data_IF_587203270013
#
_entry.id   IF_587203270013
#
_cell.length_a   1.000
_cell.length_b   1.000
_cell.length_c   1.000
_cell.angle_alpha   90.00
_cell.angle_beta   90.00
_cell.angle_gamma   90.00
#
_symmetry.space_group_name_H-M   'P 1'
#
loop_
_entity.id
_entity.type
_entity.pdbx_description
1 polymer ?
#
# COMPACT_ATOMS: atom_id res chain seq x y z
N UNK A 1 28.59 14.88 -5.86
CA UNK A 1 27.35 14.05 -5.50
C UNK A 1 26.13 13.72 -6.18
N UNK A 2 25.85 12.43 -5.77
CA UNK A 2 24.46 11.97 -6.73
C UNK A 2 23.41 13.44 -6.86
N UNK A 3 23.26 14.31 -5.08
CA UNK A 3 22.45 15.17 -5.57
C UNK A 3 22.57 15.93 -6.84
N UNK A 4 24.02 16.85 -7.06
CA UNK A 4 24.28 17.83 -7.58
C UNK A 4 24.60 17.09 -8.75
N UNK A 5 24.99 15.74 -9.30
CA UNK A 5 24.29 15.26 -10.88
C UNK A 5 22.89 15.26 -10.89
N UNK A 6 22.20 14.87 -10.31
CA UNK A 6 20.52 15.14 -10.34
C UNK A 6 20.11 16.50 -10.95
N UNK A 7 20.52 17.58 -10.25
CA UNK A 7 20.39 18.95 -10.77
C UNK A 7 20.75 19.54 -11.79
N UNK A 8 21.98 18.98 -11.83
CA UNK A 8 22.85 19.16 -12.56
C UNK A 8 22.07 18.46 -14.23
N UNK A 9 21.76 17.96 -14.32
CA UNK A 9 20.79 16.62 -15.19
C UNK A 9 19.91 17.56 -15.52
N UNK A 10 19.12 18.41 -14.30
CA UNK A 10 17.64 19.24 -14.58
C UNK A 10 17.86 20.24 -14.92
N UNK A 11 18.78 21.32 -14.35
CA UNK A 11 19.25 22.16 -15.55
C UNK A 11 19.86 22.49 -16.75
N UNK A 12 20.90 21.22 -16.99
CA UNK A 12 21.06 21.10 -18.34
C UNK A 12 19.90 21.05 -19.38
N UNK A 13 18.54 20.20 -19.11
CA UNK A 13 17.52 20.21 -19.63
C UNK A 13 16.35 21.61 -20.01
N UNK A 14 16.51 21.77 -18.49
CA UNK A 14 15.57 22.81 -18.16
C UNK A 14 15.88 24.19 -18.56
N UNK A 15 17.27 24.73 -18.49
CA UNK A 15 17.99 25.61 -18.91
C UNK A 15 17.72 26.49 -20.32
N UNK A 16 18.09 25.21 -20.89
CA UNK A 16 18.13 25.70 -22.65
C UNK A 16 17.07 25.78 -23.10
N UNK A 17 15.91 24.81 -22.69
CA UNK A 17 14.68 25.00 -22.77
C UNK A 17 14.15 26.41 -22.53
N UNK A 18 14.19 26.65 -21.52
CA UNK A 18 13.70 27.92 -21.08
C UNK A 18 14.32 29.36 -22.20
N UNK A 19 15.66 28.99 -21.89
CA UNK A 19 16.46 30.10 -23.10
C UNK A 19 15.76 29.99 -24.62
N UNK A 20 15.26 28.83 -24.83
CA UNK A 20 15.01 28.59 -25.98
C UNK A 20 13.87 29.15 -26.20
N UNK A 21 12.46 28.87 -24.99
CA UNK A 21 11.15 29.27 -25.02
C UNK A 21 11.47 30.94 -25.19
N UNK A 22 11.80 31.28 -24.31
CA UNK A 22 11.92 33.01 -24.08
C UNK A 22 12.56 33.47 -24.97
N UNK A 23 13.81 33.36 -25.81
CA UNK A 23 14.30 34.33 -27.13
C UNK A 23 13.42 33.66 -27.75
N UNK A 24 12.75 32.60 -28.36
CA UNK A 24 11.56 32.63 -29.58
C UNK A 24 9.94 33.10 -29.34
N UNK A 25 9.93 33.96 -28.19
CA UNK A 25 8.33 33.54 -27.85
C UNK A 25 7.97 34.79 -28.48
N UNK A 26 8.70 35.82 -29.20
CA UNK A 26 8.23 36.68 -29.75
C UNK A 26 8.01 35.97 -31.33
N UNK A 27 8.81 35.45 -31.62
CA UNK A 27 8.48 34.08 -33.20
C UNK A 27 7.33 33.08 -32.99
N UNK A 28 6.63 33.19 -31.89
CA UNK A 28 5.43 32.18 -31.90
C UNK A 28 3.96 33.28 -31.99
N UNK A 29 3.25 32.77 -33.35
CA UNK A 29 2.27 33.61 -34.19
C UNK A 29 1.18 33.44 -33.07
N UNK A 30 0.66 34.75 -32.65
CA UNK A 30 -0.75 34.86 -31.78
C UNK A 30 -1.36 34.53 -32.75
N UNK A 31 -2.64 33.61 -32.53
CA UNK A 31 -4.16 33.29 -33.26
C UNK A 31 -4.59 34.65 -32.16
N UNK A 32 -5.10 35.97 -32.87
CA UNK A 32 -6.00 36.94 -32.35
C UNK A 32 -7.68 36.90 -32.36
N UNK A 33 -7.91 35.04 -32.68
CA UNK A 33 -9.44 35.10 -33.23
C UNK A 33 -9.61 34.17 -31.98
N UNK A 34 -10.71 34.73 -30.99
CA UNK A 34 -11.86 33.90 -30.08
C UNK A 34 -11.73 32.42 -30.95
N UNK A 35 -11.35 31.35 -30.68
CA UNK A 35 -11.89 30.08 -30.73
C UNK A 35 -13.42 30.14 -30.47
N UNK A 36 -14.09 29.64 -31.44
CA UNK A 36 -15.66 29.33 -31.18
C UNK A 36 -16.04 28.24 -29.87
N UNK A 37 -17.23 28.55 -28.92
CA UNK A 37 -17.27 27.90 -27.98
C UNK A 37 -17.75 26.26 -28.20
N UNK A 38 -18.19 26.70 -29.41
CA UNK A 38 -18.76 25.24 -30.27
C UNK A 38 -17.70 24.73 -30.88
N UNK A 39 -16.54 24.82 -30.71
CA UNK A 39 -15.35 24.73 -31.09
C UNK A 39 -14.56 23.24 -30.75
N UNK A 40 -13.63 22.37 -31.02
CA UNK A 40 -12.99 21.39 -30.68
C UNK A 40 -11.92 21.78 -29.75
N UNK A 41 -11.55 22.70 -30.68
CA UNK A 41 -10.04 23.62 -30.08
C UNK A 41 -10.11 23.68 -28.89
N UNK A 42 -11.25 24.70 -28.52
CA UNK A 42 -11.86 25.32 -27.35
C UNK A 42 -11.88 24.23 -26.26
N UNK A 43 -12.37 23.64 -26.14
CA UNK A 43 -12.49 22.21 -25.06
C UNK A 43 -11.41 21.47 -24.83
N UNK A 44 -10.35 21.51 -26.16
CA UNK A 44 -9.16 20.63 -25.88
C UNK A 44 -8.52 21.73 -25.05
N UNK A 45 -7.85 22.68 -24.99
CA UNK A 45 -7.70 24.06 -24.45
C UNK A 45 -8.33 24.23 -23.45
N UNK A 46 -9.56 24.09 -22.73
CA UNK A 46 -9.96 23.89 -21.53
C UNK A 46 -9.63 22.54 -20.61
N UNK A 47 -9.49 21.17 -21.13
CA UNK A 47 -9.36 20.56 -20.76
C UNK A 47 -7.75 20.39 -20.36
N UNK A 48 -6.77 20.72 -21.42
CA UNK A 48 -5.66 21.33 -20.88
C UNK A 48 -5.11 22.31 -19.97
N UNK A 49 -5.99 23.21 -19.85
CA UNK A 49 -5.92 23.99 -18.58
C UNK A 49 -6.20 23.25 -17.16
N UNK A 50 -7.19 22.84 -16.87
CA UNK A 50 -8.04 21.63 -16.26
C UNK A 50 -7.02 20.63 -15.83
N UNK A 51 -6.26 20.36 -16.57
CA UNK A 51 -5.16 19.35 -16.31
C UNK A 51 -4.11 19.70 -15.71
N UNK A 52 -3.53 20.66 -16.21
CA UNK A 52 -2.22 21.94 -15.92
C UNK A 52 -2.60 22.84 -14.24
N UNK A 53 -4.36 23.20 -13.88
CA UNK A 53 -4.34 23.69 -12.68
C UNK A 53 -4.15 22.23 -11.51
N UNK A 54 -4.56 21.06 -11.94
CA UNK A 54 -4.81 19.77 -11.15
C UNK A 54 -3.16 19.71 -10.99
N UNK A 55 -1.92 19.81 -12.12
CA UNK A 55 -0.69 19.76 -12.03
C UNK A 55 -0.39 20.45 -10.93
N UNK A 56 -0.60 22.27 -10.70
CA UNK A 56 0.15 22.84 -9.91
C UNK A 56 -0.70 22.38 -8.11
N UNK A 57 -1.76 21.71 -8.33
CA UNK A 57 -2.64 21.88 -6.78
C UNK A 57 -1.47 20.88 -6.49
N UNK A 58 -1.50 19.65 -7.24
CA UNK A 58 -0.23 18.34 -6.43
C UNK A 58 0.84 18.92 -6.54
N UNK A 59 1.10 19.68 -7.15
CA UNK A 59 2.94 19.60 -7.18
C UNK A 59 3.28 20.64 -5.96
N UNK A 60 2.29 21.89 -5.49
CA UNK A 60 2.60 22.43 -4.31
C UNK A 60 2.07 21.89 -3.45
N UNK A 61 1.71 20.62 -3.11
CA UNK A 61 1.19 19.93 -1.67
C UNK A 61 2.35 19.12 -1.61
N UNK A 62 2.80 18.20 -3.29
CA UNK A 62 4.21 17.40 -2.50
C UNK A 62 5.13 17.82 -2.22
N UNK A 63 5.39 19.62 -2.18
CA UNK A 63 5.72 20.48 -2.32
C UNK A 63 6.25 20.57 -0.96
N UNK A 64 5.48 20.87 -0.19
CA UNK A 64 5.37 21.42 1.65
C UNK A 64 7.05 21.05 2.09
N UNK A 65 7.49 19.83 2.50
CA UNK A 65 8.50 19.46 2.59
C UNK A 65 9.38 20.17 2.43
N UNK A 66 9.84 20.68 1.08
CA UNK A 66 10.78 21.54 0.75
C UNK A 66 10.67 22.87 1.06
N UNK A 67 8.99 23.38 0.78
CA UNK A 67 9.11 24.72 1.14
C UNK A 67 9.32 25.31 2.48
N UNK A 68 9.06 24.00 3.61
CA UNK A 68 9.35 23.60 4.59
C UNK A 68 10.60 24.27 5.35
N UNK A 69 11.57 23.53 4.40
CA UNK A 69 13.07 23.39 4.49
C UNK A 69 13.89 24.26 3.88
N UNK A 70 13.30 25.37 2.52
CA UNK A 70 13.81 26.73 2.73
C UNK A 70 13.63 27.93 3.19
N UNK A 71 12.21 27.79 3.31
CA UNK A 71 11.65 29.23 4.25
C UNK A 71 11.87 28.99 6.05
N UNK A 72 12.30 27.68 6.48
CA UNK A 72 12.12 27.42 7.59
C UNK A 72 10.86 27.73 8.41
N UNK A 73 9.53 27.19 7.59
CA UNK A 73 8.33 27.55 7.81
C UNK A 73 7.73 26.06 8.97
N UNK A 74 6.82 26.12 9.34
CA UNK A 74 6.81 24.72 10.34
C UNK A 74 5.00 24.21 9.75
N UNK A 75 4.80 24.80 8.66
CA UNK A 75 3.44 24.14 8.05
C UNK A 75 3.44 22.36 8.05
N UNK A 76 2.78 21.92 9.06
CA UNK A 76 2.40 20.50 9.56
C UNK A 76 1.60 20.41 8.16
N UNK A 77 1.75 18.89 7.43
CA UNK A 77 0.91 18.14 7.01
C UNK A 77 0.00 18.00 7.08
N UNK A 78 -1.31 17.71 6.61
CA UNK A 78 -2.39 17.50 6.79
C UNK A 78 -3.03 16.66 7.46
N UNK A 79 -3.77 15.99 8.05
CA UNK A 79 -4.15 15.27 9.19
C UNK A 79 -4.22 13.85 8.51
N UNK A 80 -5.36 14.15 7.55
CA UNK A 80 -5.50 13.00 6.52
C UNK A 80 -5.39 13.47 4.66
N UNK A 81 -3.39 13.30 4.54
CA UNK A 81 -3.47 13.53 3.50
C UNK A 81 -4.00 13.21 1.79
N UNK A 82 -4.78 11.81 2.38
CA UNK A 82 -4.95 11.24 1.09
C UNK A 82 -6.54 11.98 0.50
N UNK A 83 -7.39 12.42 1.56
CA UNK A 83 -8.44 12.99 1.46
C UNK A 83 -8.11 14.49 0.97
N UNK A 84 -6.76 15.25 1.49
CA UNK A 84 -6.52 16.40 1.22
C UNK A 84 -6.48 16.30 -0.36
N UNK A 85 -6.01 15.87 -1.00
CA UNK A 85 -5.79 15.46 -2.61
C UNK A 85 -6.97 15.28 -3.18
N UNK A 86 -7.39 14.13 -2.68
CA UNK A 86 -8.90 13.54 -3.63
C UNK A 86 -10.23 14.42 -3.10
N UNK A 87 -10.06 15.43 -2.08
CA UNK A 87 -11.18 16.41 -2.06
C UNK A 87 -11.26 17.53 -3.30
N UNK A 88 -10.11 17.30 -3.88
CA UNK A 88 -9.76 18.45 -4.98
C UNK A 88 -10.24 17.58 -6.55
N UNK A 89 -9.77 16.72 -6.65
CA UNK A 89 -9.18 15.79 -7.97
C UNK A 89 -10.29 15.09 -7.93
N UNK A 90 -11.40 14.90 -6.98
CA UNK A 90 -12.52 14.01 -7.35
C UNK A 90 -13.18 15.27 -8.75
N UNK A 91 -13.10 16.39 -8.53
CA UNK A 91 -13.78 17.07 -9.64
C UNK A 91 -12.92 17.58 -10.47
N UNK A 92 -11.86 17.34 -10.45
CA UNK A 92 -11.00 17.51 -11.71
C UNK A 92 -11.15 16.23 -12.61
N UNK A 93 -11.51 14.98 -12.10
CA UNK A 93 -11.74 13.69 -12.78
C UNK A 93 -13.45 13.96 -13.40
N UNK A 94 -14.51 14.50 -12.55
CA UNK A 94 -15.37 14.69 -13.35
C UNK A 94 -15.56 15.41 -14.59
N UNK A 95 -14.67 17.11 -14.75
CA UNK A 95 -14.62 17.57 -15.54
C UNK A 95 -14.30 16.92 -16.63
N UNK A 96 -12.55 16.34 -16.59
CA UNK A 96 -12.25 15.67 -17.48
C UNK A 96 -12.80 14.41 -18.32
N UNK A 97 -13.47 13.82 -17.57
CA UNK A 97 -14.42 12.37 -17.80
C UNK A 97 -15.71 13.17 -18.74
N UNK A 98 -16.42 14.42 -18.62
CA UNK A 98 -17.07 14.70 -19.30
C UNK A 98 -16.87 15.77 -20.50
N UNK A 99 -15.56 16.09 -20.57
CA UNK A 99 -15.13 16.75 -21.56
C UNK A 99 -13.80 16.02 -22.44
N UNK A 100 -13.65 14.18 -21.83
CA UNK A 100 -13.30 13.48 -22.83
C UNK A 100 -14.54 12.96 -23.71
N UNK A 101 -15.74 12.64 -23.14
CA UNK A 101 -16.76 12.36 -23.33
C UNK A 101 -16.96 13.15 -24.80
N UNK A 102 -17.57 14.43 -24.34
CA UNK A 102 -17.68 15.22 -25.39
C UNK A 102 -16.92 16.03 -26.67
N UNK A 103 -16.03 16.26 -26.29
CA UNK A 103 -14.50 17.38 -27.12
C UNK A 103 -14.95 16.48 -28.48
N UNK A 104 -14.59 15.07 -28.33
CA UNK A 104 -14.68 14.61 -29.65
C UNK A 104 -16.03 14.53 -30.92
N UNK A 105 -17.10 14.81 -30.53
CA UNK A 105 -18.32 15.18 -31.03
C UNK A 105 -18.49 16.42 -31.79
N UNK A 106 -17.77 17.06 -31.33
CA UNK A 106 -17.24 18.77 -31.85
C UNK A 106 -16.34 18.64 -33.11
N UNK A 107 -16.61 19.46 -34.14
CA UNK A 107 -15.76 19.47 -35.09
C UNK A 107 -15.06 21.12 -34.94
N UNK A 108 -13.62 21.02 -35.81
CA UNK A 108 -12.86 21.84 -35.39
C UNK A 108 -13.58 23.16 -36.38
N UNK A 109 -13.16 24.52 -35.65
CA UNK A 109 -13.47 25.50 -35.87
C UNK A 109 -15.33 26.00 -35.33
N UNK A 110 -15.95 25.45 -35.91
CA UNK A 110 -17.48 25.90 -35.49
C UNK A 110 -18.24 23.90 -35.58
N UNK A 111 -19.21 24.03 -34.82
CA UNK A 111 -20.24 22.75 -34.75
C UNK A 111 -21.68 23.09 -34.89
N UNK A 112 -22.48 22.60 -35.63
CA UNK A 112 -23.66 23.01 -35.94
C UNK A 112 -24.58 22.14 -34.55
N UNK A 113 -25.49 22.92 -33.76
CA UNK A 113 -26.48 22.14 -32.72
C UNK A 113 -27.13 20.71 -33.06
N UNK A 114 -27.36 21.13 -34.32
CA UNK A 114 -28.32 19.84 -34.82
C UNK A 114 -27.17 18.58 -35.21
N UNK A 115 -26.16 18.92 -35.53
CA UNK A 115 -25.08 17.88 -35.76
C UNK A 115 -24.40 17.00 -34.80
N UNK A 116 -24.01 17.93 -33.68
CA UNK A 116 -23.90 17.06 -31.99
C UNK A 116 -24.59 16.44 -31.41
N UNK A 117 -25.99 17.38 -31.65
CA UNK A 117 -26.95 16.31 -30.71
C UNK A 117 -27.34 15.53 -31.38
N UNK A 118 -27.35 14.95 -32.48
CA UNK A 118 -27.95 13.92 -33.33
C UNK A 118 -26.44 12.47 -32.96
N UNK A 119 -25.81 13.21 -32.75
CA UNK A 119 -24.23 12.22 -32.38
C UNK A 119 -24.38 11.98 -31.11
N UNK A 120 -24.71 12.79 -30.33
CA UNK A 120 -24.08 12.62 -28.99
C UNK A 120 -25.41 11.56 -28.00
N UNK A 121 -26.35 12.09 -28.43
CA UNK A 121 -27.70 11.43 -27.64
C UNK A 121 -27.89 10.36 -27.48
N UNK A 122 -27.15 9.26 -28.35
CA UNK A 122 -27.18 7.58 -28.20
C UNK A 122 -26.45 7.59 -26.73
N UNK A 123 -25.31 7.77 -27.16
CA UNK A 123 -24.08 7.77 -26.19
C UNK A 123 -24.45 8.30 -24.63
N UNK A 124 -25.31 9.54 -24.34
CA UNK A 124 -25.49 9.70 -23.80
C UNK A 124 -26.26 9.14 -22.82
N UNK A 125 -27.66 8.68 -23.46
CA UNK A 125 -28.31 7.60 -22.71
C UNK A 125 -28.25 5.93 -22.56
N UNK A 126 -26.90 5.57 -23.35
CA UNK A 126 -26.79 4.66 -22.97
C UNK A 126 -25.71 4.77 -21.43
N UNK A 127 -24.94 6.11 -21.23
CA UNK A 127 -24.23 6.25 -20.09
C UNK A 127 -25.06 6.13 -19.06
N UNK A 128 -25.87 6.95 -19.15
CA UNK A 128 -27.04 6.81 -18.31
C UNK A 128 -27.23 5.82 -17.51
N UNK A 129 -27.95 4.63 -18.40
CA UNK A 129 -28.33 3.70 -18.32
C UNK A 129 -26.87 2.48 -17.24
N UNK A 130 -26.01 2.66 -17.96
CA UNK A 130 -25.07 2.24 -17.54
C UNK A 130 -24.12 2.09 -16.24
N UNK A 131 -23.83 3.87 -16.18
CA UNK A 131 -23.57 4.50 -15.04
C UNK A 131 -24.65 4.20 -13.44
N UNK A 132 -26.12 3.87 -13.76
CA UNK A 132 -27.24 3.69 -13.04
C UNK A 132 -26.97 2.11 -12.67
N UNK A 133 -26.84 1.57 -13.36
CA UNK A 133 -26.33 0.17 -13.59
C UNK A 133 -25.45 -0.27 -12.28
N UNK A 134 -24.34 0.51 -13.05
CA UNK A 134 -23.01 0.19 -11.73
C UNK A 134 -23.42 0.93 -10.77
N UNK A 135 -23.81 2.38 -10.42
CA UNK A 135 -23.89 2.99 -9.42
C UNK A 135 -25.29 2.03 -8.10
N UNK A 136 -25.87 1.62 -8.56
CA UNK A 136 -26.98 0.47 -7.82
C UNK A 136 -27.00 -0.84 -7.54
N UNK A 137 -25.95 -1.55 -8.94
CA UNK A 137 -25.30 -3.19 -8.34
C UNK A 137 -24.22 -2.99 -8.19
N UNK A 138 -23.28 -1.99 -7.95
CA UNK A 138 -21.66 -1.76 -7.34
C UNK A 138 -21.55 -1.69 -6.29
N UNK A 139 -22.15 -1.36 -5.14
CA UNK A 139 -22.30 -1.22 -3.65
C UNK A 139 -21.05 -0.42 -3.66
N UNK A 140 -21.31 0.91 -4.45
CA UNK A 140 -19.92 2.32 -4.15
C UNK A 140 -20.23 3.09 -2.57
N UNK A 141 -20.17 2.13 -1.74
CA UNK A 141 -20.30 3.32 -0.11
C UNK A 141 -18.98 3.65 0.81
N UNK A 142 -18.51 4.54 -0.17
CA UNK A 142 -17.01 5.57 0.37
C UNK A 142 -17.88 6.60 1.49
N UNK A 143 -18.15 5.92 2.49
CA UNK A 143 -18.94 6.97 3.68
C UNK A 143 -17.42 7.64 4.64
N UNK A 144 -16.56 7.23 4.37
CA UNK A 144 -14.84 7.53 5.25
C UNK A 144 -15.18 9.32 5.45
N UNK A 145 -15.68 10.31 4.72
CA UNK A 145 -16.08 11.88 4.45
C UNK A 145 -17.09 12.48 4.09
N UNK A 146 -18.39 11.52 4.56
CA UNK A 146 -19.66 12.09 4.43
C UNK A 146 -20.24 12.10 2.98
N UNK A 147 -21.69 12.23 3.06
CA UNK A 147 -22.19 12.41 1.86
C UNK A 147 -22.30 13.18 0.50
N UNK A 148 -21.70 13.81 0.84
CA UNK A 148 -21.12 15.46 -0.23
C UNK A 148 -19.78 14.62 -1.25
N UNK A 149 -18.98 13.96 -0.12
CA UNK A 149 -17.45 13.44 -0.64
C UNK A 149 -17.67 12.35 -1.81
N UNK A 150 -19.41 11.40 -0.93
CA UNK A 150 -19.56 9.81 -2.14
C UNK A 150 -20.62 10.61 -2.99
N UNK A 151 -21.26 11.85 -2.83
CA UNK A 151 -22.34 12.22 -4.43
C UNK A 151 -20.83 12.46 -5.09
N UNK A 152 -19.33 13.36 -4.65
CA UNK A 152 -18.60 13.74 -5.69
C UNK A 152 -18.20 12.31 -6.68
N UNK A 153 -18.24 11.28 -5.56
CA UNK A 153 -17.62 10.03 -5.98
C UNK A 153 -18.47 9.30 -7.31
N UNK A 154 -19.42 9.48 -7.09
CA UNK A 154 -20.45 9.01 -7.82
C UNK A 154 -21.15 9.80 -9.15
N UNK A 155 -20.99 11.25 -8.71
CA UNK A 155 -20.40 11.66 -10.39
C UNK A 155 -19.57 11.42 -11.30
N UNK A 156 -18.61 11.57 -10.42
CA UNK A 156 -17.09 11.29 -11.28
C UNK A 156 -17.37 9.74 -12.06
N UNK A 157 -18.05 8.50 -11.68
CA UNK A 157 -18.16 7.42 -12.15
C UNK A 157 -19.13 7.67 -12.95
N UNK A 158 -20.25 8.57 -13.01
CA UNK A 158 -20.86 8.66 -13.97
C UNK A 158 -20.23 9.25 -15.08
N UNK A 159 -19.08 10.51 -15.07
CA UNK A 159 -18.19 11.10 -15.73
C UNK A 159 -17.14 10.41 -16.54
N UNK A 160 -17.03 9.35 -15.67
CA UNK A 160 -16.20 8.33 -16.57
C UNK A 160 -16.48 7.42 -17.19
N UNK A 161 -17.81 6.45 -16.76
CA UNK A 161 -18.55 5.64 -17.95
C UNK A 161 -18.93 6.59 -19.13
N UNK A 162 -19.28 7.73 -18.91
CA UNK A 162 -19.37 8.74 -20.05
C UNK A 162 -18.61 8.47 -20.90
N UNK A 163 -17.35 9.05 -20.50
CA UNK A 163 -16.27 8.65 -21.35
C UNK A 163 -15.81 7.65 -22.41
N UNK A 164 -15.76 6.67 -21.38
CA UNK A 164 -15.66 5.06 -22.00
C UNK A 164 -17.14 5.03 -23.30
N UNK A 165 -18.44 5.10 -22.79
CA UNK A 165 -19.41 5.17 -23.82
C UNK A 165 -19.63 5.96 -25.12
N UNK A 166 -19.00 7.14 -24.55
CA UNK A 166 -19.04 7.95 -25.71
C UNK A 166 -17.64 8.38 -26.70
N UNK A 167 -16.47 7.73 -26.45
CA UNK A 167 -15.33 7.68 -27.22
C UNK A 167 -15.17 6.54 -27.75
N UNK A 168 -16.34 5.00 -26.89
CA UNK A 168 -16.11 3.71 -27.68
C UNK A 168 -17.60 4.41 -28.89
N UNK A 169 -18.51 4.41 -28.58
CA UNK A 169 -19.58 4.72 -30.11
C UNK A 169 -18.43 5.88 -30.53
N UNK A 170 -17.81 6.92 -30.91
CA UNK A 170 -17.32 7.66 -31.22
C UNK A 170 -16.33 6.43 -32.59
N UNK A 171 -16.16 5.40 -32.17
CA UNK A 171 -15.41 4.77 -33.36
C UNK A 171 -16.32 4.27 -34.16
N UNK A 172 -17.92 4.06 -34.06
CA UNK A 172 -19.00 3.85 -35.29
C UNK A 172 -19.74 4.84 -35.59
N UNK A 173 -19.93 6.22 -34.91
CA UNK A 173 -20.71 7.03 -35.24
C UNK A 173 -19.99 8.15 -35.82
N UNK A 174 -18.72 8.22 -35.39
CA UNK A 174 -17.82 9.41 -35.35
C UNK A 174 -17.08 9.15 -36.89
N UNK A 175 -16.25 7.64 -36.78
CA UNK A 175 -14.85 7.31 -38.05
C UNK A 175 -15.72 6.58 -38.74
N UNK A 176 -16.75 5.54 -38.69
CA UNK A 176 -17.88 4.50 -39.33
C UNK A 176 -17.16 3.10 -39.05
N UNK A 177 -16.33 3.04 -37.83
CA UNK A 177 -15.97 1.71 -37.55
C UNK A 177 -14.51 1.43 -38.41
N UNK A 178 -13.82 2.61 -39.03
CA UNK A 178 -12.68 2.63 -39.53
C UNK A 178 -11.21 2.78 -37.78
N UNK A 179 -11.10 1.29 -37.84
CA UNK A 179 -9.86 0.96 -36.88
C UNK A 179 -9.03 1.88 -36.99
N UNK A 180 -8.10 2.01 -38.56
CA UNK A 180 -7.10 3.06 -38.99
C UNK A 180 -7.09 4.61 -38.28
N UNK A 181 -8.61 5.10 -38.10
CA UNK A 181 -8.90 6.42 -37.72
C UNK A 181 -8.86 6.47 -36.19
N UNK A 182 -9.29 5.07 -36.05
CA UNK A 182 -9.77 5.17 -34.41
C UNK A 182 -8.85 5.77 -33.10
N UNK A 183 -7.49 5.31 -33.26
CA UNK A 183 -6.53 5.84 -32.36
C UNK A 183 -6.61 7.01 -31.46
N UNK A 184 -7.18 7.40 -31.62
CA UNK A 184 -7.38 9.16 -30.76
C UNK A 184 -8.83 8.45 -29.84
N UNK A 185 -9.73 8.28 -30.42
CA UNK A 185 -11.10 7.33 -29.44
C UNK A 185 -10.50 6.21 -28.91
N UNK A 186 -9.95 5.36 -29.17
CA UNK A 186 -8.96 4.21 -28.32
C UNK A 186 -8.33 4.75 -27.43
N UNK A 187 -7.63 5.84 -27.40
CA UNK A 187 -6.77 6.21 -26.40
C UNK A 187 -7.79 6.99 -25.28
N UNK A 188 -8.61 7.76 -25.36
CA UNK A 188 -9.90 8.40 -24.60
C UNK A 188 -10.95 7.71 -24.18
N UNK A 189 -10.79 6.31 -24.95
CA UNK A 189 -11.85 4.90 -24.22
C UNK A 189 -11.04 4.74 -23.16
N UNK A 190 -9.65 4.53 -23.33
CA UNK A 190 -8.47 3.41 -22.39
C UNK A 190 -8.44 4.75 -21.31
N UNK A 191 -8.76 6.00 -21.55
CA UNK A 191 -8.25 7.17 -20.55
C UNK A 191 -9.88 7.10 -19.26
N UNK A 192 -11.38 7.02 -20.50
CA UNK A 192 -12.12 6.72 -19.35
C UNK A 192 -11.70 5.67 -18.16
N UNK A 193 -11.34 4.50 -19.01
CA UNK A 193 -11.55 2.81 -18.03
C UNK A 193 -10.44 3.26 -17.14
N UNK A 194 -9.38 4.17 -17.28
CA UNK A 194 -8.68 4.67 -15.98
C UNK A 194 -9.12 5.30 -15.06
N UNK A 195 -9.96 6.48 -15.10
CA UNK A 195 -10.38 6.90 -14.32
C UNK A 195 -11.68 6.34 -13.77
N UNK A 196 -12.37 5.39 -14.86
CA UNK A 196 -13.32 4.41 -13.78
C UNK A 196 -12.65 3.49 -13.03
N UNK A 197 -11.38 2.81 -13.14
CA UNK A 197 -10.95 1.59 -12.40
C UNK A 197 -10.35 2.51 -11.65
N UNK A 198 -10.22 3.33 -11.37
CA UNK A 198 -8.93 4.16 -10.47
C UNK A 198 -10.47 4.86 -9.01
N UNK A 199 -11.42 5.02 -9.75
CA UNK A 199 -12.69 5.34 -8.63
C UNK A 199 -13.30 3.87 -8.14
N UNK A 200 -13.72 3.13 -8.95
CA UNK A 200 -13.94 1.83 -8.65
C UNK A 200 -13.34 1.29 -7.05
N UNK A 201 -11.97 1.08 -7.76
CA UNK A 201 -10.76 0.46 -6.83
C UNK A 201 -10.63 0.78 -5.73
N UNK A 202 -10.21 2.37 -5.96
CA UNK A 202 -9.97 3.11 -4.71
C UNK A 202 -11.16 3.17 -3.30
N UNK A 203 -12.20 3.24 -4.03
CA UNK A 203 -14.13 3.07 -3.32
C UNK A 203 -14.34 2.06 -2.58
N UNK A 204 -13.84 1.04 -3.03
CA UNK A 204 -13.79 -0.47 -2.33
C UNK A 204 -12.60 -0.99 -1.75
N UNK A 205 -11.70 -0.33 -1.65
CA UNK A 205 -10.46 -0.52 -1.18
C UNK A 205 -10.42 -1.14 0.27
N UNK A 206 -10.31 -2.40 0.57
CA UNK A 206 -10.48 -3.06 1.80
C UNK A 206 -9.10 -3.70 2.52
N UNK A 207 -8.74 -3.30 3.79
CA UNK A 207 -7.77 -3.70 4.68
C UNK A 207 -7.72 -4.68 4.82
N UNK A 208 -6.90 -5.84 4.71
CA UNK A 208 -7.21 -7.02 4.93
C UNK A 208 -5.93 -7.21 6.35
N UNK A 209 -5.05 -6.22 6.82
CA UNK A 209 -3.81 -6.84 7.66
C UNK A 209 -4.37 -6.63 8.90
N UNK A 210 -5.89 -6.17 9.30
CA UNK A 210 -6.21 -5.50 10.60
C UNK A 210 -5.49 -6.78 11.72
N UNK A 211 -4.95 -6.17 13.28
CA UNK A 211 -4.83 -6.37 13.87
C UNK A 211 -4.73 -7.60 14.83
N UNK A 212 -4.61 -9.08 14.35
CA UNK A 212 -5.06 -10.07 15.33
C UNK A 212 -4.22 -10.81 15.86
N UNK A 213 -2.70 -10.18 16.08
CA UNK A 213 -1.59 -10.83 16.53
C UNK A 213 -1.70 -10.34 18.06
N UNK A 214 -1.97 -9.67 18.47
CA UNK A 214 -2.33 -9.20 19.78
C UNK A 214 -0.53 -7.95 20.16
N UNK A 215 0.17 -7.66 19.04
CA UNK A 215 1.42 -7.44 18.54
C UNK A 215 0.91 -5.72 18.62
N UNK A 216 0.49 -4.74 18.98
CA UNK A 216 0.20 -3.45 18.74
C UNK A 216 2.04 -2.95 17.85
N UNK A 217 1.79 -1.94 17.35
CA UNK A 217 2.88 -0.92 16.79
C UNK A 217 2.48 -0.19 16.64
N UNK A 218 3.33 1.04 18.01
CA UNK A 218 2.74 2.39 17.76
C UNK A 218 3.88 3.28 16.54
N UNK A 219 2.94 4.01 15.93
CA UNK A 219 3.87 4.49 14.75
C UNK A 219 3.93 5.98 15.02
N UNK A 220 3.49 6.35 16.13
CA UNK A 220 3.46 7.39 16.54
C UNK A 220 2.55 8.70 15.59
N UNK A 221 2.20 9.81 16.46
CA UNK A 221 0.86 10.75 16.10
C UNK A 221 1.59 10.80 14.59
N UNK A 222 2.33 11.52 14.04
CA UNK A 222 2.65 12.11 12.95
C UNK A 222 2.76 11.05 11.32
N UNK A 223 2.05 9.64 12.04
CA UNK A 223 2.54 8.29 10.90
C UNK A 223 1.07 8.53 10.35
N UNK A 224 1.08 8.06 8.87
CA UNK A 224 0.13 7.70 7.77
C UNK A 224 -0.62 6.70 8.66
N UNK A 225 0.47 5.54 8.81
CA UNK A 225 -0.14 4.18 9.47
C UNK A 225 -0.46 4.31 10.83
N UNK A 226 -1.70 3.52 10.58
CA UNK A 226 -2.59 3.07 11.92
C UNK A 226 -2.49 1.98 12.38
N UNK A 227 -1.82 1.83 13.71
CA UNK A 227 -2.08 0.53 14.15
C UNK A 227 -2.92 -0.51 14.42
N UNK A 228 -4.09 -0.25 14.38
CA UNK A 228 -4.88 -1.62 14.20
C UNK A 228 -5.23 -1.76 12.71
N UNK A 229 -4.56 -1.57 12.28
CA UNK A 229 -4.72 -1.68 10.32
C UNK A 229 -4.01 -2.07 9.68
N UNK A 230 -2.32 -2.96 10.92
CA UNK A 230 -1.46 -3.46 10.61
C UNK A 230 -0.99 -4.53 11.17
N UNK A 231 -0.72 -5.48 10.64
CA UNK A 231 -0.61 -7.07 11.08
C UNK A 231 0.81 -7.17 11.51
N UNK A 232 1.24 -7.43 12.86
CA UNK A 232 2.91 -7.71 13.15
C UNK A 232 2.73 -9.65 12.64
N UNK A 233 3.84 -10.14 12.10
CA UNK A 233 3.96 -11.19 12.23
C UNK A 233 5.35 -11.48 12.72
N UNK A 234 5.15 -12.32 13.85
CA UNK A 234 6.23 -13.55 13.66
C UNK A 234 6.86 -14.36 13.17
N UNK A 235 8.23 -14.48 12.64
CA UNK A 235 8.39 -15.60 12.02
C UNK A 235 8.43 -16.75 12.27
N UNK A 236 8.32 -17.88 11.50
CA UNK A 236 7.66 -19.20 11.73
C UNK A 236 6.52 -19.23 12.05
N UNK A 237 5.61 -18.32 12.82
CA UNK A 237 4.28 -18.23 13.26
C UNK A 237 3.42 -18.26 11.67
N UNK A 238 2.26 -18.89 11.93
CA UNK A 238 1.18 -18.15 11.16
C UNK A 238 0.03 -17.26 12.46
N UNK A 239 -0.53 -16.06 11.38
CA UNK A 239 -1.47 -15.32 12.00
C UNK A 239 -2.72 -15.26 11.00
N UNK A 240 -3.89 -14.89 11.98
CA UNK A 240 -5.09 -14.90 10.84
C UNK A 240 -5.30 -13.60 9.93
N UNK A 241 -5.54 -13.38 8.95
CA UNK A 241 -5.26 -12.04 7.78
C UNK A 241 -6.73 -12.34 7.35
N UNK A 242 -7.99 -11.79 7.24
CA UNK A 242 -9.06 -12.17 6.60
C UNK A 242 -9.52 -13.56 6.23
N UNK A 243 -9.52 -14.23 5.54
CA UNK A 243 -9.65 -15.53 4.73
C UNK A 243 -8.20 -16.43 4.99
N UNK A 244 -7.27 -15.24 4.80
CA UNK A 244 -6.19 -16.42 5.13
C UNK A 244 -5.02 -16.13 6.30
N UNK A 245 -4.37 -17.22 6.46
CA UNK A 245 -3.15 -17.91 7.45
C UNK A 245 -2.24 -17.40 6.69
N UNK A 246 -1.46 -16.07 7.29
CA UNK A 246 -0.17 -15.43 6.86
C UNK A 246 1.06 -15.66 7.49
N UNK A 247 1.90 -16.28 7.20
CA UNK A 247 3.09 -16.39 7.89
C UNK A 247 4.29 -15.85 7.45
N UNK A 248 5.09 -15.28 8.23
CA UNK A 248 6.51 -14.78 7.87
C UNK A 248 7.68 -15.81 8.50
N UNK A 249 8.17 -16.39 6.46
CA UNK A 249 9.07 -17.49 6.49
C UNK A 249 10.22 -17.21 6.89
N UNK A 250 10.99 -15.64 6.40
CA UNK A 250 11.98 -15.86 6.16
C UNK A 250 12.68 -14.47 5.32
N UNK A 251 13.62 -14.23 5.51
CA UNK A 251 14.21 -12.85 5.25
C UNK A 251 15.09 -13.20 4.33
N UNK A 252 15.81 -11.98 3.29
CA UNK A 252 17.28 -12.23 2.44
C UNK A 252 17.72 -10.77 2.57
N UNK A 253 18.51 -10.37 2.45
CA UNK A 253 19.38 -9.26 2.56
C UNK A 253 20.40 -9.18 0.83
N UNK A 254 19.58 -8.07 0.25
CA UNK A 254 20.41 -7.71 -1.08
C UNK A 254 21.97 -7.78 -0.83
N UNK A 255 23.14 -8.42 -1.48
CA UNK A 255 24.26 -8.39 -1.38
C UNK A 255 25.42 -7.24 -1.38
N UNK A 256 24.54 -6.23 -2.18
CA UNK A 256 24.91 -4.94 -2.35
C UNK A 256 24.48 -3.67 -1.46
N UNK A 257 22.99 -4.05 -1.46
CA UNK A 257 22.14 -2.53 -1.18
C UNK A 257 21.77 -3.02 -0.01
N UNK A 258 21.53 -2.06 1.07
CA UNK A 258 20.71 -2.02 2.35
C UNK A 258 19.35 -2.36 2.52
N UNK A 259 18.88 -3.36 1.62
CA UNK A 259 17.82 -3.76 1.11
C UNK A 259 17.32 -4.99 1.71
N UNK A 260 16.02 -5.25 2.27
CA UNK A 260 15.58 -6.68 2.80
C UNK A 260 14.40 -6.78 2.33
N UNK A 261 14.81 -8.20 1.37
CA UNK A 261 12.79 -8.85 1.20
C UNK A 261 12.67 -9.96 1.89
N UNK A 262 11.30 -9.85 2.32
CA UNK A 262 10.30 -10.51 3.36
C UNK A 262 9.62 -11.64 2.57
N UNK A 263 9.91 -12.96 2.84
CA UNK A 263 9.05 -14.06 2.39
C UNK A 263 7.98 -14.05 3.25
N UNK A 264 6.71 -13.56 2.66
CA UNK A 264 5.48 -13.68 3.38
C UNK A 264 4.68 -14.61 2.70
N UNK A 265 4.38 -15.79 3.42
CA UNK A 265 3.28 -16.91 2.55
C UNK A 265 1.45 -16.56 3.46
N UNK A 266 0.71 -17.17 1.93
CA UNK A 266 -0.16 -17.10 2.30
C UNK A 266 -1.12 -18.01 2.02
N UNK A 267 -1.39 -18.92 3.01
CA UNK A 267 -2.27 -20.15 2.93
C UNK A 267 -3.94 -20.02 3.19
N UNK A 268 -5.19 -20.23 2.54
CA UNK A 268 -6.45 -19.61 2.17
C UNK A 268 -7.10 -20.65 3.48
N UNK A 269 -7.75 -20.40 4.29
CA UNK A 269 -8.71 -21.28 5.34
C UNK A 269 -9.58 -21.88 4.29
N UNK A 270 -10.18 -21.15 3.26
CA UNK A 270 -11.63 -21.09 2.57
C UNK A 270 -11.51 -22.29 1.66
N UNK A 271 -10.38 -22.48 0.99
CA UNK A 271 -10.07 -22.77 -0.45
C UNK A 271 -8.39 -23.40 -0.72
N UNK A 272 -8.35 -23.82 -1.52
CA UNK A 272 -6.92 -24.39 -1.75
C UNK A 272 -5.78 -23.23 -2.20
N UNK A 273 -6.75 -22.10 -2.03
CA UNK A 273 -5.31 -21.20 -2.67
C UNK A 273 -4.44 -20.40 -1.73
N UNK A 274 -3.19 -21.16 -2.42
CA UNK A 274 -1.92 -20.72 -1.64
C UNK A 274 -0.82 -19.75 -2.57
N UNK A 275 -0.12 -18.82 -1.94
CA UNK A 275 0.97 -17.75 -2.86
C UNK A 275 1.79 -17.63 -1.65
N UNK A 276 2.67 -16.88 -2.74
CA UNK A 276 3.82 -16.15 -1.26
C UNK A 276 4.18 -14.60 -2.05
N UNK A 277 4.18 -13.75 -1.34
CA UNK A 277 4.65 -12.45 -1.93
C UNK A 277 6.04 -12.15 -0.80
N UNK A 278 6.62 -11.30 -1.53
CA UNK A 278 8.35 -10.87 -1.18
C UNK A 278 8.13 -9.47 -1.24
N UNK A 279 7.71 -8.78 -1.16
CA UNK A 279 7.70 -7.31 -0.36
C UNK A 279 8.98 -6.86 0.15
N UNK A 280 9.52 -5.67 -0.31
CA UNK A 280 11.26 -5.30 0.49
C UNK A 280 11.07 -4.08 0.73
N UNK A 281 11.93 -3.77 1.41
CA UNK A 281 12.11 -2.90 2.72
C UNK A 281 13.53 -2.27 2.93
N UNK A 282 13.77 -1.10 2.63
CA UNK A 282 15.12 -0.44 3.24
C UNK A 282 14.73 0.54 4.34
N UNK A 283 15.52 0.88 5.69
CA UNK A 283 16.04 2.03 6.16
C UNK A 283 17.21 3.11 5.93
N UNK A 284 16.67 4.14 5.89
CA UNK A 284 17.48 5.45 5.33
C UNK A 284 17.50 5.99 6.78
N UNK A 285 19.01 5.57 6.63
CA UNK A 285 19.39 6.21 8.24
C UNK A 285 20.43 7.66 8.03
N UNK A 286 19.79 8.41 6.53
CA UNK A 286 20.45 9.63 6.19
C UNK A 286 19.38 10.78 5.87
N UNK A 287 19.20 11.71 6.93
CA UNK A 287 18.65 12.56 6.39
C UNK A 287 16.74 12.79 6.11
N UNK A 288 16.38 11.57 5.88
CA UNK A 288 15.10 11.11 6.13
C UNK A 288 14.31 10.03 6.70
N UNK A 289 14.45 10.43 8.07
CA UNK A 289 14.24 8.92 9.34
C UNK A 289 13.22 8.26 8.67
N UNK A 290 13.01 7.15 7.99
CA UNK A 290 11.57 6.34 7.55
C UNK A 290 12.11 4.62 6.94
N UNK A 291 11.15 4.05 7.03
CA UNK A 291 11.03 3.27 6.71
C UNK A 291 10.75 2.78 4.72
N UNK A 292 11.49 2.87 4.10
CA UNK A 292 10.98 2.80 2.87
C UNK A 292 10.58 1.51 2.13
N UNK A 293 9.37 1.16 2.18
CA UNK A 293 9.10 0.17 1.91
C UNK A 293 8.40 0.10 0.14
N UNK A 294 8.72 -1.45 -0.68
CA UNK A 294 8.27 -1.23 -2.13
C UNK A 294 6.77 -2.93 -1.61
N UNK A 295 5.85 -2.65 -2.01
CA UNK A 295 4.93 -3.54 -2.25
C UNK A 295 5.32 -4.89 -3.26
N UNK A 296 4.82 -5.93 -2.79
CA UNK A 296 4.08 -7.16 -3.63
C UNK A 296 2.84 -7.39 -3.88
N UNK A 297 2.54 -7.85 -4.67
CA UNK A 297 1.03 -8.16 -5.48
C UNK A 297 1.03 -9.68 -5.69
N UNK A 298 -0.51 -10.03 -5.40
CA UNK A 298 -0.59 -11.08 -6.03
C UNK A 298 -1.97 -10.75 -7.08
N UNK A 299 -2.16 -10.72 -8.30
CA UNK A 299 -3.22 -10.23 -9.38
C UNK A 299 -4.57 -11.33 -9.43
N UNK A 300 -5.81 -10.75 -9.70
CA UNK A 300 -6.96 -11.73 -9.53
C UNK A 300 -7.20 -11.40 -10.80
N UNK A 301 -8.59 -11.94 -10.95
CA UNK A 301 -9.27 -11.40 -12.36
C UNK A 301 -10.60 -10.03 -11.55
N UNK A 302 -10.71 -10.19 -10.79
CA UNK A 302 -11.55 -9.37 -9.89
C UNK A 302 -11.29 -8.30 -8.90
N UNK A 303 -10.02 -8.97 -8.09
CA UNK A 303 -9.12 -7.92 -7.29
C UNK A 303 -7.15 -8.22 -7.44
N UNK A 304 -6.83 -7.41 -6.83
CA UNK A 304 -5.65 -7.59 -6.09
C UNK A 304 -5.00 -8.00 -4.89
N UNK A 305 -4.49 -8.17 -4.63
CA UNK A 305 -4.28 -8.45 -2.99
C UNK A 305 -2.66 -7.79 -3.07
N UNK A 306 -2.65 -6.46 -2.56
CA UNK A 306 -1.10 -5.92 -2.54
C UNK A 306 -0.38 -5.58 -0.94
N UNK A 307 0.89 -5.94 -0.39
CA UNK A 307 1.58 -5.94 0.91
C UNK A 307 2.95 -5.31 0.60
N UNK A 308 3.03 -4.67 1.91
CA UNK A 308 4.34 -3.87 2.22
C UNK A 308 4.37 -4.18 3.39
N UNK A 309 6.06 -3.86 3.78
CA UNK A 309 6.23 -3.79 5.25
C UNK A 309 5.87 -2.36 5.67
N UNK A 310 5.30 -2.54 6.81
CA UNK A 310 4.82 -0.95 7.14
C UNK A 310 6.33 -0.46 8.52
N UNK A 311 6.45 -1.67 9.09
CA UNK A 311 7.80 -1.23 10.32
C UNK A 311 8.30 -2.69 10.86
N UNK A 312 9.85 -2.51 11.02
CA UNK A 312 10.59 -3.21 11.23
C UNK A 312 11.07 -2.87 12.42
N UNK A 313 11.63 -4.14 13.66
CA UNK A 313 11.69 -4.07 14.53
C UNK A 313 13.71 -2.96 14.51
N UNK A 314 13.41 -2.07 15.69
CA UNK A 314 14.20 -1.52 15.38
C UNK A 314 15.43 -1.88 16.59
N UNK A 315 16.25 -2.75 15.25
CA UNK A 315 18.02 -2.70 16.11
C UNK A 315 18.57 -2.46 17.35
N UNK A 316 18.38 -1.14 17.61
CA UNK A 316 18.89 -0.29 19.19
C UNK A 316 18.36 -0.02 20.04
N UNK A 317 17.08 -0.44 20.02
CA UNK A 317 15.96 -0.26 20.90
C UNK A 317 15.64 -1.82 21.43
N UNK A 318 16.04 -3.00 20.34
CA UNK A 318 16.68 -4.35 21.04
C UNK A 318 17.41 -4.79 21.08
N UNK A 319 18.67 -3.92 21.95
CA UNK A 319 19.65 -4.73 21.97
C UNK A 319 19.07 -4.89 24.00
N UNK A 320 19.44 -5.99 23.57
CA UNK A 320 18.61 -6.71 24.85
C UNK A 320 19.33 -6.78 26.20
N UNK A 321 19.64 -5.78 26.61
CA UNK A 321 19.82 -4.85 27.80
C UNK A 321 18.97 -5.62 29.12
N UNK A 322 18.02 -6.04 28.64
CA UNK A 322 17.47 -7.38 29.87
C UNK A 322 18.07 -8.25 30.90
N UNK A 323 17.95 -8.42 31.81
CA UNK A 323 18.98 -9.06 32.85
C UNK A 323 17.65 -9.89 33.47
N UNK A 324 17.92 -11.33 33.92
CA UNK A 324 17.25 -12.10 34.69
C UNK A 324 16.97 -11.59 36.32
N UNK A 325 15.34 -11.04 36.78
CA UNK A 325 15.42 -11.22 37.84
C UNK A 325 14.90 -12.45 38.31
N UNK A 326 15.71 -13.12 39.68
CA UNK A 326 15.26 -14.01 40.80
C UNK A 326 13.93 -13.62 41.29
N UNK A 327 13.44 -14.62 41.68
CA UNK A 327 11.84 -14.63 41.80
C UNK A 327 11.85 -16.09 42.64
N UNK A 328 12.03 -16.21 44.27
CA UNK A 328 12.49 -17.41 45.05
C UNK A 328 10.58 -17.73 44.91
N UNK A 329 9.94 -18.62 45.10
CA UNK A 329 8.90 -19.05 44.96
C UNK A 329 8.37 -20.58 45.29
N UNK A 330 7.24 -20.86 45.84
CA UNK A 330 6.87 -22.06 45.73
C UNK A 330 5.58 -22.76 44.77
N UNK A 331 5.82 -23.87 45.18
CA UNK A 331 4.33 -24.30 44.23
C UNK A 331 3.40 -23.74 44.37
N UNK A 332 2.25 -23.42 43.22
CA UNK A 332 1.43 -22.43 43.81
C UNK A 332 1.71 -20.76 44.15
N UNK A 333 2.60 -20.36 43.83
CA UNK A 333 3.20 -18.78 44.00
C UNK A 333 2.70 -18.45 42.59
N UNK A 334 2.59 -16.66 42.50
CA UNK A 334 2.65 -16.23 41.59
C UNK A 334 3.40 -15.14 41.05
N UNK A 335 4.01 -14.99 40.19
CA UNK A 335 5.03 -14.02 39.50
C UNK A 335 4.52 -12.76 38.49
N UNK A 336 4.71 -11.57 38.55
CA UNK A 336 3.99 -10.52 37.99
C UNK A 336 4.75 -10.18 36.65
N UNK A 337 4.89 -10.38 35.79
CA UNK A 337 5.28 -9.47 34.59
C UNK A 337 4.11 -8.91 33.58
N UNK A 338 5.00 -7.76 33.22
CA UNK A 338 4.27 -6.87 32.48
C UNK A 338 2.68 -6.95 31.13
N UNK A 339 2.36 -8.00 30.96
CA UNK A 339 1.61 -8.47 30.57
C UNK A 339 0.31 -9.51 30.98
N UNK A 340 0.97 -9.67 32.58
CA UNK A 340 0.26 -10.76 33.38
C UNK A 340 0.62 -11.48 34.21
N UNK A 341 0.51 -12.50 34.76
CA UNK A 341 0.92 -13.02 35.98
C UNK A 341 1.71 -14.82 35.63
N UNK A 342 2.43 -15.38 36.39
CA UNK A 342 2.73 -17.01 35.96
C UNK A 342 3.02 -17.18 37.22
N UNK A 343 2.04 -18.95 37.70
CA UNK A 343 2.15 -19.46 38.43
C UNK A 343 3.51 -20.62 38.31
N UNK A 344 4.35 -20.42 39.32
CA UNK A 344 4.73 -22.41 39.79
C UNK A 344 3.70 -23.02 39.79
N UNK A 345 3.53 -24.29 38.82
CA UNK A 345 2.64 -25.46 39.46
C UNK A 345 3.24 -26.64 39.86
N UNK A 346 4.32 -26.67 39.60
CA UNK A 346 5.08 -28.28 39.99
C UNK A 346 7.03 -28.05 39.88
N UNK A 347 7.09 -28.80 40.92
CA UNK A 347 8.39 -28.78 41.22
C UNK A 347 8.55 -30.61 41.24
N UNK A 348 9.69 -31.15 39.86
CA UNK A 348 9.80 -32.41 40.27
C UNK A 348 10.78 -32.95 39.83
N UNK A 349 11.64 -33.85 40.59
CA UNK A 349 12.60 -34.52 39.96
C UNK A 349 12.61 -35.30 39.14
N UNK A 350 13.36 -35.62 38.30
CA UNK A 350 13.95 -36.72 37.31
C UNK A 350 15.19 -37.23 37.29
N UNK A 351 14.80 -38.68 37.29
CA UNK A 351 16.90 -39.09 37.42
C UNK A 351 16.80 -39.80 36.00
N UNK A 352 16.19 -39.32 35.20
CA UNK A 352 16.52 -39.69 33.83
C UNK A 352 15.64 -38.38 32.48
N UNK A 353 16.00 -38.17 31.57
CA UNK A 353 16.07 -37.40 30.33
C UNK A 353 16.13 -37.88 29.47
N UNK A 354 15.47 -37.83 27.95
CA UNK A 354 15.29 -38.04 26.81
C UNK A 354 16.68 -36.91 26.58
N UNK A 355 17.85 -37.09 26.56
CA UNK A 355 18.87 -36.20 26.37
C UNK A 355 19.83 -36.75 25.82
N UNK A 356 20.78 -36.84 24.82
CA UNK A 356 22.14 -36.77 24.51
C UNK A 356 23.35 -36.26 25.84
N UNK A 357 23.50 -36.88 27.01
CA UNK A 357 24.02 -36.39 27.94
C UNK A 357 24.14 -36.57 29.43
N UNK A 358 23.04 -37.25 29.68
CA UNK A 358 22.09 -37.42 30.91
C UNK A 358 22.82 -38.88 31.55
N UNK A 359 23.64 -38.42 32.41
CA UNK A 359 24.13 -40.03 33.00
C UNK A 359 23.57 -40.69 34.22
N UNK A 360 23.36 -42.30 33.99
CA UNK A 360 23.08 -42.88 35.59
C UNK A 360 23.69 -41.91 37.05
N UNK A 361 22.82 -41.13 38.02
CA UNK A 361 23.63 -40.44 38.72
C UNK A 361 23.64 -38.84 38.82
N UNK A 362 22.82 -38.94 37.40
CA UNK A 362 22.50 -36.84 37.29
C UNK A 362 21.20 -36.90 37.61
N UNK A 363 20.91 -35.97 38.06
CA UNK A 363 19.78 -35.67 38.94
C UNK A 363 18.88 -34.20 38.23
N UNK A 364 17.64 -33.99 37.50
CA UNK A 364 17.17 -33.34 36.79
C UNK A 364 15.82 -32.20 37.41
N UNK A 365 15.65 -31.15 38.11
CA UNK A 365 14.50 -30.63 38.80
C UNK A 365 13.85 -29.67 37.53
N UNK A 366 12.75 -30.58 37.10
CA UNK A 366 11.67 -29.85 36.34
C UNK A 366 10.75 -28.48 37.25
N UNK A 367 10.75 -27.58 36.70
CA UNK A 367 9.56 -26.13 37.17
C UNK A 367 8.86 -26.58 35.78
N UNK A 368 7.44 -26.44 36.21
CA UNK A 368 6.57 -26.49 35.20
C UNK A 368 6.11 -24.95 35.72
N UNK A 369 5.72 -24.00 35.22
CA UNK A 369 5.54 -22.69 34.94
C UNK A 369 4.08 -22.87 33.74
N UNK A 370 2.90 -22.11 34.70
CA UNK A 370 1.95 -21.71 33.76
C UNK A 370 1.59 -20.17 33.71
N UNK A 371 1.59 -19.38 32.51
CA UNK A 371 1.95 -18.25 32.36
C UNK A 371 0.56 -18.03 31.94
N UNK A 372 -0.68 -16.83 32.69
CA UNK A 372 -1.18 -16.31 32.26
C UNK A 372 -1.35 -15.15 31.50
N UNK A 373 -1.51 -14.59 30.62
CA UNK A 373 -1.79 -13.10 29.55
C UNK A 373 -2.96 -12.37 30.41
N UNK A 374 -3.15 -10.99 30.34
CA UNK A 374 -4.15 -10.41 30.24
C UNK A 374 -5.19 -10.88 29.21
N UNK A 375 -4.84 -11.23 27.98
CA UNK A 375 -5.93 -11.19 27.29
C UNK A 375 -6.31 -12.55 27.14
N UNK A 376 -6.24 -13.28 28.45
CA UNK A 376 -6.95 -14.32 28.80
C UNK A 376 -6.64 -15.76 28.14
N UNK A 377 -5.37 -15.51 27.24
CA UNK A 377 -4.14 -16.50 26.67
C UNK A 377 -3.53 -17.09 27.90
N UNK A 378 -3.29 -18.70 28.00
CA UNK A 378 -2.35 -19.13 28.71
C UNK A 378 -1.07 -20.10 28.25
N UNK A 379 -0.40 -20.19 28.39
CA UNK A 379 0.85 -21.16 28.15
C UNK A 379 1.83 -21.81 29.19
N UNK A 380 2.38 -22.59 28.95
CA UNK A 380 3.20 -23.77 29.63
C UNK A 380 4.98 -23.50 29.18
N UNK A 381 5.50 -23.28 30.21
CA UNK A 381 6.94 -23.60 30.17
C UNK A 381 7.80 -24.42 31.12
N UNK A 382 8.70 -25.09 30.43
CA UNK A 382 9.52 -26.47 31.26
C UNK A 382 10.87 -25.89 31.64
N UNK A 383 11.15 -25.46 32.33
CA UNK A 383 12.62 -25.05 32.63
C UNK A 383 13.58 -26.17 33.57
N UNK A 384 14.49 -26.57 33.52
CA UNK A 384 15.47 -27.86 33.73
C UNK A 384 16.13 -26.93 34.52
N UNK A 385 17.13 -27.73 35.71
CA UNK A 385 18.02 -27.35 36.20
C UNK A 385 18.79 -28.84 36.58
N UNK A 386 19.62 -29.17 35.99
CA UNK A 386 21.04 -30.46 35.82
C UNK A 386 21.63 -30.17 36.75
N UNK A 387 21.74 -31.13 37.99
CA UNK A 387 22.97 -31.83 38.36
C UNK A 387 23.46 -32.81 38.44
N UNK A 388 24.96 -32.37 37.74
CA UNK A 388 25.91 -33.38 37.01
C UNK A 388 27.19 -33.71 37.99
N UNK A 389 27.71 -34.75 38.90
CA UNK A 389 28.72 -34.34 40.05
C UNK A 389 28.66 -33.26 40.79
N UNK A 390 27.87 -32.47 41.05
CA UNK A 390 27.98 -31.79 42.19
C UNK A 390 27.97 -30.28 41.27
N UNK A 391 27.56 -29.93 39.96
CA UNK A 391 27.34 -28.82 39.38
C UNK A 391 26.25 -29.04 38.42
N UNK A 392 25.60 -27.52 39.06
CA UNK A 392 24.23 -26.86 38.55
C UNK A 392 24.31 -26.70 37.14
N UNK A 393 23.72 -27.06 36.19
CA UNK A 393 23.55 -26.34 34.95
C UNK A 393 22.18 -26.10 34.32
N UNK A 394 21.40 -24.71 33.76
CA UNK A 394 20.30 -24.42 34.40
C UNK A 394 19.98 -24.36 32.63
N UNK A 395 18.52 -25.28 32.11
CA UNK A 395 18.34 -25.17 31.01
C UNK A 395 16.99 -24.11 30.78
N UNK A 396 17.56 -23.00 30.18
CA UNK A 396 15.75 -22.25 30.33
C UNK A 396 14.74 -22.57 29.48
N UNK A 397 13.56 -22.46 29.46
CA UNK A 397 12.72 -22.01 28.21
C UNK A 397 11.78 -20.84 27.96
N UNK A 398 11.30 -20.71 27.04
CA UNK A 398 10.79 -19.21 26.18
C UNK A 398 9.42 -19.25 25.79
N UNK A 399 8.44 -18.40 26.43
CA UNK A 399 7.26 -18.29 26.09
C UNK A 399 7.28 -17.46 25.27
N UNK A 400 8.00 -17.53 23.95
CA UNK A 400 7.85 -16.37 22.58
C UNK A 400 6.70 -15.68 22.66
N UNK A 401 5.40 -16.05 22.66
CA UNK A 401 4.24 -15.24 22.93
C UNK A 401 4.01 -14.09 23.71
N UNK A 402 4.66 -14.07 24.60
CA UNK A 402 4.90 -13.65 25.72
C UNK A 402 5.82 -12.64 26.37
N UNK A 403 7.06 -13.10 25.48
CA UNK A 403 8.34 -12.11 25.30
C UNK A 403 9.43 -12.80 26.69
N UNK A 404 9.19 -13.95 27.28
CA UNK A 404 9.81 -14.58 28.53
C UNK A 404 10.43 -15.68 28.33
N UNK A 405 11.79 -15.23 28.86
CA UNK A 405 12.81 -16.37 29.12
C UNK A 405 12.72 -16.50 30.66
N UNK A 406 12.30 -18.28 30.55
CA UNK A 406 12.15 -18.57 32.33
C UNK A 406 13.61 -19.40 32.67
N UNK A 407 14.12 -19.39 33.75
CA UNK A 407 14.82 -20.04 34.42
C UNK A 407 15.32 -20.52 35.26
N UNK A 408 15.46 -21.81 36.09
CA UNK A 408 15.59 -22.60 36.93
C UNK A 408 16.90 -22.12 37.54
N UNK A 409 17.40 -21.11 38.95
CA UNK A 409 18.35 -20.90 39.21
C UNK A 409 18.93 -21.59 40.07
N UNK A 410 18.38 -21.74 41.24
CA UNK A 410 18.72 -22.83 42.00
C UNK A 410 17.27 -22.98 42.93
N UNK A 411 17.20 -24.74 43.06
CA UNK A 411 16.09 -24.99 44.16
C UNK A 411 16.83 -25.20 45.73
N UNK A 412 15.80 -24.70 46.30
CA UNK A 412 16.19 -24.98 48.11
C UNK A 412 15.17 -25.74 48.74
N UNK A 413 14.99 -26.68 48.88
CA UNK A 413 13.91 -27.61 49.71
C UNK A 413 12.45 -27.44 48.17
N UNK A 414 11.54 -26.96 49.21
CA UNK A 414 10.48 -26.45 48.15
C UNK A 414 10.07 -25.20 47.22
N UNK A 415 11.56 -24.21 47.92
CA UNK A 415 11.24 -23.13 47.09
C UNK A 415 12.53 -22.94 46.07
N UNK A 416 11.90 -22.97 44.84
CA UNK A 416 12.58 -22.56 43.62
C UNK A 416 13.12 -21.28 43.58
N UNK A 417 14.21 -20.85 42.81
CA UNK A 417 14.69 -19.26 42.67
C UNK A 417 14.58 -19.47 41.15
N UNK A 418 13.06 -19.12 40.38
CA UNK A 418 12.99 -18.67 39.21
C UNK A 418 13.26 -17.52 38.45
N UNK A 419 14.51 -17.42 37.53
CA UNK A 419 14.70 -16.73 37.17
C UNK A 419 13.94 -16.23 35.76
N UNK A 420 13.69 -14.73 35.61
CA UNK A 420 12.57 -14.36 34.81
C UNK A 420 12.90 -13.30 34.24
N UNK A 421 12.76 -13.68 32.55
CA UNK A 421 13.32 -12.26 31.82
C UNK A 421 12.15 -12.62 30.90
N UNK A 422 11.89 -10.83 30.83
CA UNK A 422 11.57 -10.01 29.88
C UNK A 422 12.01 -9.42 28.57
N UNK A 423 12.04 -9.80 27.48
CA UNK A 423 13.28 -9.67 26.55
C UNK A 423 12.23 -9.48 24.62
N UNK A 424 12.20 -7.94 24.76
CA UNK A 424 11.94 -7.52 23.10
C UNK A 424 12.65 -8.10 22.16
N UNK A 425 13.88 -8.42 22.67
CA UNK A 425 14.85 -9.08 21.81
C UNK A 425 14.87 -10.63 21.02
N UNK A 426 13.87 -11.16 21.34
CA UNK A 426 13.80 -12.78 20.98
C UNK A 426 12.73 -12.60 20.09
N UNK A 427 12.12 -11.77 19.46
CA UNK A 427 10.51 -11.87 18.61
C UNK A 427 11.19 -11.36 17.41
N UNK A 428 12.27 -12.44 16.57
CA UNK A 428 12.13 -11.79 15.16
C UNK A 428 10.61 -11.68 13.85
N UNK A 429 10.02 -10.51 14.22
CA UNK A 429 8.93 -9.93 13.56
C UNK A 429 9.22 -8.91 12.28
N UNK A 430 7.80 -8.94 11.87
CA UNK A 430 7.66 -7.54 10.91
C UNK A 430 5.83 -7.35 11.14
N UNK A 431 6.22 -6.31 10.42
CA UNK A 431 4.64 -5.88 10.26
C UNK A 431 4.18 -5.43 9.28
N UNK A 432 3.29 -6.10 8.62
CA UNK A 432 2.77 -5.96 7.42
C UNK A 432 1.53 -5.21 6.99
N UNK A 433 1.52 -4.48 6.31
CA UNK A 433 0.32 -3.74 5.59
C UNK A 433 -0.30 -4.44 4.38
N UNK A 434 -1.55 -4.76 4.39
CA UNK A 434 -2.04 -5.68 3.35
C UNK A 434 -3.80 -5.23 3.01
N UNK A 435 -3.73 -4.97 1.62
CA UNK A 435 -5.10 -4.30 0.98
C UNK A 435 -5.30 -5.34 0.38
N UNK A 436 -6.45 -5.41 -0.21
CA UNK A 436 -7.41 -5.63 -1.28
C UNK A 436 -7.77 -4.78 -1.88
N UNK A 437 -7.74 -4.92 -3.69
CA UNK A 437 -8.08 -3.53 -4.65
C UNK A 437 -9.21 -4.25 -5.31
N UNK A 438 -10.39 -4.14 -5.62
CA UNK A 438 -11.50 -4.83 -6.23
C UNK A 438 -11.41 -3.85 -7.36
N UNK A 439 -11.43 -4.73 -8.45
CA UNK A 439 -11.64 -3.97 -10.12
C UNK A 439 -10.44 -3.62 -10.64
N UNK A 440 -9.31 -3.55 -9.88
CA UNK A 440 -8.52 -2.52 -10.02
C UNK A 440 -8.01 -3.16 -11.68
N UNK A 441 -8.05 -4.14 -11.90
CA UNK A 441 -7.87 -4.67 -13.73
C UNK A 441 -8.66 -3.78 -14.64
N UNK A 442 -9.57 -3.00 -14.55
CA UNK A 442 -10.28 -2.14 -15.47
C UNK A 442 -9.23 -1.12 -15.65
N UNK A 443 -8.73 -0.69 -14.12
CA UNK A 443 -7.63 0.56 -14.48
C UNK A 443 -6.65 -0.03 -15.20
N UNK A 444 -5.72 -1.15 -15.07
CA UNK A 444 -4.58 -1.73 -15.89
C UNK A 444 -4.91 -2.06 -17.26
N UNK A 445 -6.58 -2.61 -17.78
CA UNK A 445 -6.90 -2.55 -19.13
C UNK A 445 -6.84 -1.34 -19.41
N UNK A 446 -7.45 -0.53 -18.99
CA UNK A 446 -7.03 1.32 -19.39
C UNK A 446 -6.31 1.59 -19.66
N UNK A 447 -5.12 1.27 -18.93
CA UNK A 447 -3.84 1.49 -19.28
C UNK A 447 -3.39 1.39 -20.33
N UNK A 448 -3.59 -0.47 -20.48
CA UNK A 448 -2.98 -0.67 -22.10
C UNK A 448 -3.75 -0.31 -23.20
N UNK A 449 -4.81 -0.32 -23.20
CA UNK A 449 -5.80 0.67 -24.08
C UNK A 449 -5.41 1.74 -24.53
N UNK A 450 -5.22 2.77 -23.47
CA UNK A 450 -4.55 3.68 -23.73
C UNK A 450 -3.55 4.02 -24.94
N UNK A 451 -2.62 3.04 -24.00
CA UNK A 451 -1.12 3.23 -24.71
C UNK A 451 -1.27 2.33 -26.09
N UNK A 452 -2.36 0.97 -26.57
CA UNK A 452 -2.27 0.90 -27.83
C UNK A 452 -2.91 2.30 -28.81
N UNK A 453 -3.86 2.88 -28.29
CA UNK A 453 -4.62 3.58 -28.93
C UNK A 453 -3.80 5.23 -29.68
N UNK A 454 -2.71 5.06 -28.42
CA UNK A 454 -1.32 6.26 -29.00
C UNK A 454 -0.66 5.05 -29.89
N UNK A 455 -0.31 4.32 -30.20
CA UNK A 455 0.97 3.68 -30.85
C UNK A 455 0.09 3.81 -32.25
N UNK A 456 -1.52 3.38 -32.28
CA UNK A 456 -1.94 3.31 -33.38
C UNK A 456 -2.46 4.60 -34.25
N UNK A 457 -2.14 6.00 -33.06
CA UNK A 457 -2.87 7.44 -33.72
C UNK A 457 -0.71 7.49 -34.34
N UNK A 458 0.20 7.28 -33.77
CA UNK A 458 1.78 7.04 -33.38
C UNK A 458 1.95 6.51 -35.29
N UNK A 459 1.81 5.50 -35.40
CA UNK A 459 2.01 5.31 -36.67
C UNK A 459 1.21 5.29 -38.20
N UNK A 460 -0.27 5.60 -37.81
CA UNK A 460 -0.45 6.22 -38.63
C UNK A 460 -0.07 7.76 -39.45
N UNK A 461 0.19 8.58 -37.85
CA UNK A 461 1.44 9.71 -38.72
C UNK A 461 2.50 9.64 -39.03
N UNK A 462 2.95 8.53 -39.05
CA UNK A 462 4.44 7.90 -39.41
C UNK A 462 3.94 7.80 -41.10
N UNK A 463 2.54 6.73 -41.07
CA UNK A 463 2.50 6.40 -42.68
C UNK A 463 1.99 7.61 -43.25
N UNK A 464 1.65 8.23 -42.68
CA UNK A 464 1.00 10.07 -43.11
C UNK A 464 2.41 10.96 -43.78
N UNK A 465 3.33 11.11 -42.99
CA UNK A 465 4.44 11.56 -43.13
C UNK A 465 5.71 10.89 -43.91
N UNK A 466 5.41 9.51 -44.21
CA UNK A 466 5.96 9.16 -45.41
C UNK A 466 4.96 9.14 -46.54
N UNK A 467 3.88 8.89 -46.78
CA UNK A 467 3.27 9.39 -48.00
C UNK A 467 3.18 10.89 -48.50
N UNK A 468 3.39 12.00 -47.77
CA UNK A 468 3.80 13.44 -47.57
C UNK A 468 5.47 13.03 -48.38
N UNK A 469 6.14 12.50 -47.73
CA UNK A 469 7.71 12.95 -48.44
C UNK A 469 7.60 12.07 -50.00
N UNK A 470 6.44 11.22 -50.40
CA UNK A 470 6.75 9.98 -51.99
C UNK A 470 5.96 11.47 -52.22
N UNK A 471 4.92 12.07 -52.63
CA UNK A 471 4.21 12.81 -52.81
C UNK A 471 4.94 13.89 -52.82
#
# INVERSE_FOLDING_TARGET
>A
GMNVQLMGLLFIFFIPALVLFFSRYRDIPAIHKEESTSSREFWMFIGSLVFFLAAIVISAKTSLPVFNKIFGSKIAAPEDEEFAYNQIQVFVAIILGILTAVTQYLRYKQTSSGVFWKKIWIPTILSIIAATLILAFGDINYQKHGPGFLGAIWLAIVAAVYAVIANGAYIWLGVKGSLKLSGGSISHLGFGLVLLGILLSSSKKEILSRNTSGIAIDFGKESKEKTGENLTLVKGFPMKMGKFDVTYLRDSAHPKKQQWYYIIHFKSRLDKEEFTLRPNAFVNYKGNEGLMANPDSRHYLDHDVFTYISALPNPEKNKDTATFKSNPVKPGDSIFYSKGYMILEKLATRDSLPFEGFKPGDKATVATVRVHAFNKSSYTAETLLIDQAGSQFSVPDTVMSESLILRLNKVDGETADLGVKESSAILEYVTLKAYKFPFINVLWFGIIVTAIGILMSMVRRIQLNRQMRKA
#
